data_IF_519871029023
#
_entry.id   IF_519871029023
#
_cell.length_a   1.000
_cell.length_b   1.000
_cell.length_c   1.000
_cell.angle_alpha   90.00
_cell.angle_beta   90.00
_cell.angle_gamma   90.00
#
_symmetry.space_group_name_H-M   'P 1'
#
loop_
_entity.id
_entity.type
_entity.pdbx_description
1 polymer ?
#
# COMPACT_ATOMS: atom_id res chain seq x y z
N UNK A 1 -1.17 7.20 1.69
CA UNK A 1 0.61 7.44 1.80
C UNK A 1 0.68 8.48 3.06
N UNK A 2 0.43 9.67 2.93
CA UNK A 2 0.72 10.53 4.17
C UNK A 2 0.06 10.18 5.46
N UNK A 3 -0.84 9.29 5.42
CA UNK A 3 -1.82 9.31 7.09
C UNK A 3 -0.90 7.79 7.36
N UNK A 4 -0.41 6.73 6.57
CA UNK A 4 -0.58 5.41 7.14
C UNK A 4 1.00 5.03 6.47
N UNK A 5 1.67 4.81 5.32
CA UNK A 5 3.19 4.62 5.13
C UNK A 5 3.87 5.74 5.18
N UNK A 6 3.62 6.75 4.96
CA UNK A 6 5.06 7.98 5.31
C UNK A 6 5.11 7.97 6.84
N UNK A 7 3.96 8.37 7.72
CA UNK A 7 4.30 8.09 8.84
C UNK A 7 4.38 6.71 9.92
N UNK A 8 4.76 5.86 9.05
CA UNK A 8 4.83 3.92 8.86
C UNK A 8 3.69 3.57 9.77
N UNK A 9 2.78 4.10 9.60
CA UNK A 9 1.17 3.70 10.72
C UNK A 9 0.34 2.48 9.88
N UNK A 10 0.15 1.27 10.63
CA UNK A 10 -0.65 0.27 9.53
C UNK A 10 -1.66 -0.06 10.57
N UNK A 11 -2.03 0.72 11.68
CA UNK A 11 -2.70 0.33 12.29
C UNK A 11 -3.53 1.67 13.66
N UNK A 12 -5.02 2.22 13.72
CA UNK A 12 -6.05 0.76 12.58
C UNK A 12 -5.43 0.80 11.26
N UNK A 13 -6.52 -0.11 10.51
CA UNK A 13 -6.56 0.05 9.08
C UNK A 13 -7.72 0.82 8.34
N UNK A 14 -7.25 1.36 6.98
CA UNK A 14 -8.68 2.31 6.12
C UNK A 14 -8.87 0.98 5.27
N UNK A 15 -8.01 -0.03 5.02
CA UNK A 15 -8.47 -1.37 4.44
C UNK A 15 -7.53 -2.11 4.71
N UNK A 16 -7.85 -3.44 4.96
CA UNK A 16 -7.11 -4.53 5.40
C UNK A 16 -6.40 -5.00 4.46
N UNK A 17 -4.80 -5.42 4.55
CA UNK A 17 -4.05 -6.57 3.41
C UNK A 17 -4.86 -7.42 2.77
N UNK A 18 -5.60 -8.17 3.78
CA UNK A 18 -5.87 -9.64 3.62
C UNK A 18 -7.44 -9.01 2.29
N UNK A 19 -8.13 -8.13 2.29
CA UNK A 19 -9.09 -7.46 1.44
C UNK A 19 -8.68 -7.52 0.48
N UNK A 20 -7.40 -6.65 0.50
CA UNK A 20 -6.56 -5.89 -0.81
C UNK A 20 -6.16 -7.41 -1.56
N UNK A 21 -5.77 -7.92 -0.71
CA UNK A 21 -5.04 -9.45 -1.26
C UNK A 21 -6.30 -10.47 -1.97
N UNK A 22 -7.70 -10.20 -1.80
CA UNK A 22 -8.24 -10.99 -1.95
C UNK A 22 -9.28 -10.30 -3.38
N UNK A 23 -9.06 -9.10 -3.56
CA UNK A 23 -9.95 -8.66 -4.21
C UNK A 23 -9.21 -8.82 -5.90
N UNK A 24 -7.81 -8.43 -5.68
CA UNK A 24 -6.67 -8.69 -6.87
C UNK A 24 -6.67 -9.92 -7.19
N UNK A 25 -6.86 -11.10 -6.60
CA UNK A 25 -7.07 -12.96 -6.78
C UNK A 25 -8.05 -12.59 -7.54
N UNK A 26 -9.46 -12.14 -7.25
CA UNK A 26 -10.53 -12.44 -7.91
C UNK A 26 -10.57 -11.42 -9.32
N UNK A 27 -9.48 -10.58 -9.33
CA UNK A 27 -9.24 -9.62 -10.98
C UNK A 27 -8.77 -10.99 -11.39
N UNK A 28 -7.59 -11.13 -11.23
CA UNK A 28 -6.45 -11.72 -11.75
C UNK A 28 -7.16 -13.40 -12.35
N UNK A 29 -7.87 -13.48 -11.45
CA UNK A 29 -8.79 -14.81 -11.81
C UNK A 29 -9.72 -14.75 -13.04
N UNK A 30 -10.47 -13.45 -13.38
CA UNK A 30 -11.42 -13.13 -13.72
C UNK A 30 -10.39 -12.91 -15.72
N UNK A 31 -9.32 -11.99 -14.98
CA UNK A 31 -8.56 -11.98 -16.76
C UNK A 31 -8.20 -12.80 -17.26
N UNK A 32 -7.99 -14.29 -15.98
CA UNK A 32 -7.62 -15.83 -16.82
C UNK A 32 -8.54 -16.03 -17.70
N UNK A 33 -10.30 -16.06 -16.99
CA UNK A 33 -11.28 -16.56 -17.63
C UNK A 33 -11.81 -15.77 -19.06
N UNK A 34 -11.20 -14.77 -19.54
CA UNK A 34 -11.38 -13.71 -20.74
C UNK A 34 -10.09 -13.65 -21.22
N UNK A 35 -9.16 -14.33 -21.21
CA UNK A 35 -8.02 -14.65 -21.54
C UNK A 35 -7.20 -13.25 -21.75
N UNK A 36 -7.51 -12.60 -21.01
CA UNK A 36 -6.84 -11.02 -20.90
C UNK A 36 -5.79 -11.48 -20.02
N UNK A 37 -4.28 -10.48 -20.59
CA UNK A 37 -3.38 -10.95 -19.77
C UNK A 37 -3.02 -9.39 -18.85
N UNK A 38 -3.22 -10.43 -17.60
CA UNK A 38 -2.93 -9.26 -16.19
C UNK A 38 -1.56 -9.26 -16.25
N UNK A 39 -0.52 -9.24 -16.39
CA UNK A 39 0.97 -9.32 -15.98
C UNK A 39 1.41 -9.06 -14.54
N UNK A 40 0.86 -7.42 -14.57
CA UNK A 40 1.53 -6.55 -13.33
C UNK A 40 0.25 -6.83 -12.14
N UNK A 41 -0.78 -6.78 -12.27
CA UNK A 41 -1.87 -7.42 -11.42
C UNK A 41 -1.60 -8.92 -10.63
N UNK A 42 -0.60 -9.86 -11.70
CA UNK A 42 -0.27 -10.84 -11.15
C UNK A 42 0.63 -11.03 -10.28
N UNK A 43 2.03 -10.01 -10.88
CA UNK A 43 3.29 -9.19 -9.93
C UNK A 43 2.62 -8.62 -8.14
N UNK A 44 1.50 -8.06 -8.52
CA UNK A 44 0.88 -7.14 -7.54
C UNK A 44 0.54 -8.07 -6.32
N UNK A 45 -0.04 -9.56 -6.81
CA UNK A 45 -0.76 -10.51 -5.98
C UNK A 45 0.32 -11.27 -5.01
N UNK A 46 1.07 -11.71 -5.96
CA UNK A 46 2.32 -12.17 -5.11
C UNK A 46 2.99 -11.27 -4.17
N UNK A 47 3.68 -9.95 -4.18
CA UNK A 47 3.59 -9.07 -3.48
C UNK A 47 2.79 -8.93 -2.31
N UNK A 48 1.59 -8.77 -2.22
CA UNK A 48 0.61 -9.34 -1.44
C UNK A 48 0.41 -10.39 -0.66
N UNK A 49 0.43 -11.37 -1.56
CA UNK A 49 0.58 -12.58 -0.31
C UNK A 49 2.30 -12.78 0.23
N UNK A 50 3.63 -12.29 -0.61
CA UNK A 50 4.17 -12.20 0.43
C UNK A 50 4.13 -11.38 1.68
N UNK A 51 3.32 -10.19 1.69
CA UNK A 51 3.27 -9.38 2.98
C UNK A 51 2.35 -10.25 3.92
N UNK A 52 1.25 -11.20 3.18
CA UNK A 52 0.25 -11.22 4.53
C UNK A 52 1.31 -12.94 4.96
N UNK A 53 1.85 -13.37 4.20
CA UNK A 53 2.94 -14.66 4.76
C UNK A 53 3.52 -13.81 5.50
N UNK A 54 4.10 -13.03 6.23
CA UNK A 54 4.10 -12.21 7.11
C UNK A 54 3.66 -12.28 8.05
N UNK A 55 2.09 -11.96 8.23
CA UNK A 55 1.42 -11.77 9.26
C UNK A 55 0.69 -11.04 9.09
N UNK A 56 0.88 -9.88 8.19
CA UNK A 56 -0.09 -8.86 8.11
C UNK A 56 -1.24 -8.32 7.06
N UNK A 57 -1.43 -9.62 7.73
CA UNK A 57 -3.19 -9.62 6.88
C UNK A 57 -4.23 -8.24 7.61
N UNK A 58 -3.63 -8.45 8.59
CA UNK A 58 -4.90 -7.42 9.66
C UNK A 58 -4.36 -6.01 9.40
N UNK A 59 -3.04 -5.63 8.97
CA UNK A 59 -3.05 -4.30 9.07
C UNK A 59 -3.15 -3.74 7.76
N UNK A 60 -2.77 -2.46 7.97
CA UNK A 60 -3.22 -1.86 6.38
C UNK A 60 -2.89 -1.84 5.01
N UNK A 61 -3.81 -1.97 4.32
CA UNK A 61 -3.08 -2.50 2.90
C UNK A 61 -1.50 -2.21 2.55
N UNK A 62 -1.26 -0.44 2.85
CA UNK A 62 -0.08 0.09 2.51
C UNK A 62 0.93 -0.70 3.37
N UNK A 63 1.07 -1.68 4.10
CA UNK A 63 2.19 -2.04 5.06
C UNK A 63 2.45 -3.05 3.90
N UNK A 64 2.11 -4.05 2.71
CA UNK A 64 2.88 -4.16 1.61
C UNK A 64 4.39 -3.49 1.07
N UNK A 65 4.10 -2.21 0.75
CA UNK A 65 5.33 -1.10 0.75
C UNK A 65 6.25 -1.64 1.60
N UNK A 66 6.18 -2.29 2.50
CA UNK A 66 7.87 -2.34 3.72
C UNK A 66 8.25 -3.10 3.05
N UNK A 67 7.64 -4.47 2.11
CA UNK A 67 8.65 -4.96 0.93
C UNK A 67 9.47 -4.29 0.64
N UNK A 68 9.66 -3.12 -0.19
CA UNK A 68 10.28 -2.64 -0.79
C UNK A 68 11.19 -1.73 0.13
N UNK A 69 11.46 -1.70 1.26
CA UNK A 69 11.74 -1.00 2.25
C UNK A 69 13.18 -1.82 2.31
N UNK A 70 12.25 -3.16 3.09
CA UNK A 70 13.15 -4.63 3.66
C UNK A 70 14.34 -4.86 2.08
N UNK A 71 13.87 -4.43 1.38
CA UNK A 71 14.71 -4.91 -0.15
C UNK A 71 15.49 -3.89 -0.21
N UNK A 72 15.50 -2.93 -0.02
CA UNK A 72 16.30 -1.47 -0.57
C UNK A 72 16.78 -1.13 0.81
N UNK A 73 16.99 -1.99 1.93
CA UNK A 73 17.87 -2.17 2.98
C UNK A 73 17.56 -0.18 3.71
N UNK A 74 15.98 0.34 3.60
CA UNK A 74 16.01 1.84 3.93
C UNK A 74 14.83 1.49 4.54
N UNK A 75 14.45 2.67 5.47
CA UNK A 75 13.04 3.18 5.76
C UNK A 75 12.40 4.50 5.66
N UNK A 76 11.31 4.79 4.71
CA UNK A 76 10.86 5.74 4.38
C UNK A 76 9.37 6.35 5.47
N UNK A 77 10.32 6.95 6.47
CA UNK A 77 9.66 7.34 7.66
C UNK A 77 9.53 9.14 7.75
N UNK A 78 8.45 9.59 7.67
CA UNK A 78 8.29 11.25 7.73
C UNK A 78 7.31 11.34 8.99
N UNK A 79 7.67 12.43 10.21
CA UNK A 79 7.15 12.76 11.38
C UNK A 79 5.53 13.81 10.52
N UNK A 80 4.40 13.59 11.40
CA UNK A 80 3.34 13.78 11.11
C UNK A 80 3.41 15.17 10.74
N UNK A 81 3.83 15.36 12.20
CA UNK A 81 4.07 17.17 11.74
C UNK A 81 4.44 18.10 11.06
N UNK A 82 6.03 17.27 10.37
CA UNK A 82 6.49 17.69 9.65
C UNK A 82 5.36 17.70 7.64
N UNK A 83 4.56 16.27 8.09
CA UNK A 83 3.84 16.27 6.70
C UNK A 83 2.21 17.23 6.77
N UNK A 84 1.92 17.35 7.69
CA UNK A 84 1.08 18.51 8.41
C UNK A 84 1.77 20.04 7.74
N UNK A 85 2.73 19.95 8.10
CA UNK A 85 2.89 21.51 7.66
C UNK A 85 3.27 21.81 6.15
N UNK A 86 3.97 20.87 5.03
CA UNK A 86 4.16 20.63 3.82
C UNK A 86 2.44 20.56 3.40
N UNK A 87 1.39 19.81 4.04
CA UNK A 87 0.38 19.54 3.26
C UNK A 87 -0.77 20.99 3.58
N UNK A 88 -0.06 21.88 4.86
CA UNK A 88 -0.97 23.10 4.80
C UNK A 88 -0.44 24.05 3.95
N UNK A 89 0.79 24.07 3.89
CA UNK A 89 1.51 24.68 2.84
C UNK A 89 1.16 24.88 1.16
N UNK A 90 1.05 23.29 0.94
CA UNK A 90 0.49 23.19 -0.43
C UNK A 90 -1.20 23.59 -0.48
N UNK A 91 -2.09 23.48 0.59
CA UNK A 91 -3.11 24.50 0.38
C UNK A 91 -3.26 25.57 0.67
N UNK A 92 -2.70 25.95 1.06
CA UNK A 92 -2.29 27.47 1.09
C UNK A 92 -1.63 28.26 -0.40
N UNK A 93 -0.92 27.27 -1.16
CA UNK A 93 -0.34 28.11 -2.44
C UNK A 93 -1.26 27.82 -3.40
N UNK A 94 -2.39 26.85 -3.47
CA UNK A 94 -3.24 26.94 -4.73
C UNK A 94 -4.56 27.72 -5.02
N UNK A 95 -4.51 28.61 -4.07
CA UNK A 95 -5.55 29.35 -3.71
C UNK A 95 -4.66 30.88 -4.21
N UNK A 96 -3.84 31.52 -4.57
CA UNK A 96 -2.79 32.09 -5.13
C UNK A 96 -2.51 32.44 -6.60
#
# INVERSE_FOLDING_TARGET
>A
MADNLLPGRFDPHDFALRLARKDVDIAVALGREFDVPMRLASLAAQELTAAVNRGWGNRDSQVAMVLQEERACVQVRVPKDALSQILEQERGGANG
#
